data_IF_891282205552
#
_entry.id   IF_891282205552
#
_cell.length_a   1.000
_cell.length_b   1.000
_cell.length_c   1.000
_cell.angle_alpha   90.00
_cell.angle_beta   90.00
_cell.angle_gamma   90.00
#
_symmetry.space_group_name_H-M   'P 1'
#
loop_
_entity.id
_entity.type
_entity.pdbx_description
1 polymer ?
#
# COMPACT_ATOMS: atom_id res chain seq x y z
N UNK A 1 -7.53 13.28 -1.11
CA UNK A 1 -7.49 11.66 -1.80
C UNK A 1 -9.15 11.40 -1.65
N UNK A 2 -9.55 10.62 -2.66
CA UNK A 2 -10.79 9.95 -3.03
C UNK A 2 -11.60 9.31 -1.95
N UNK A 3 -12.54 9.63 -0.75
CA UNK A 3 -12.76 9.09 0.31
C UNK A 3 -13.18 7.58 -0.27
N UNK A 4 -13.39 7.40 -0.91
CA UNK A 4 -13.76 5.96 -1.37
C UNK A 4 -12.30 5.62 -1.81
N UNK A 5 -11.42 5.35 -1.58
CA UNK A 5 -9.88 4.92 -1.69
C UNK A 5 -9.21 4.77 -0.67
N UNK A 6 -9.71 5.60 0.63
CA UNK A 6 -9.52 5.46 1.73
C UNK A 6 -10.47 4.32 2.67
N UNK A 7 -11.56 4.45 2.60
CA UNK A 7 -12.53 3.26 2.77
C UNK A 7 -12.26 1.96 2.44
N UNK A 8 -11.89 2.09 1.06
CA UNK A 8 -11.33 0.06 0.52
C UNK A 8 -10.11 0.16 1.27
N UNK A 9 -8.89 0.94 1.67
CA UNK A 9 -7.94 0.42 1.86
C UNK A 9 -8.29 -0.06 3.87
N UNK A 10 -9.06 0.55 4.19
CA UNK A 10 -9.47 0.19 5.53
C UNK A 10 -9.68 -0.87 5.71
N UNK A 11 -11.07 -1.07 4.66
CA UNK A 11 -11.73 -2.43 4.63
C UNK A 11 -10.87 -3.34 4.41
N UNK A 12 -10.23 -3.31 3.44
CA UNK A 12 -9.03 -4.70 2.61
C UNK A 12 -8.43 -4.96 4.21
N UNK A 13 -7.73 -3.88 4.79
CA UNK A 13 -6.74 -4.42 6.07
C UNK A 13 -7.98 -5.09 6.98
N UNK A 14 -9.02 -4.93 7.41
CA UNK A 14 -9.52 -5.25 8.00
C UNK A 14 -10.21 -7.03 7.52
N UNK A 15 -10.13 -7.19 6.40
CA UNK A 15 -10.67 -8.28 5.70
C UNK A 15 -9.12 -9.26 5.82
N UNK A 16 -8.04 -8.58 5.26
CA UNK A 16 -6.98 -9.98 5.56
C UNK A 16 -6.41 -10.12 7.26
N UNK A 17 -6.81 -9.18 7.83
CA UNK A 17 -6.88 -9.58 9.54
C UNK A 17 -7.72 -10.50 9.88
N UNK A 18 -9.08 -10.68 9.42
CA UNK A 18 -9.67 -11.42 9.96
C UNK A 18 -9.66 -12.85 9.23
N UNK A 19 -9.40 -13.10 7.86
CA UNK A 19 -8.77 -14.40 6.86
C UNK A 19 -7.13 -14.86 7.76
N UNK A 20 -6.44 -14.22 8.31
CA UNK A 20 -5.09 -14.09 8.67
C UNK A 20 -5.48 -15.03 10.40
N UNK A 21 -6.76 -14.91 10.98
CA UNK A 21 -7.60 -15.34 12.06
C UNK A 21 -7.64 -16.57 11.78
N UNK A 22 -8.65 -16.49 10.29
CA UNK A 22 -9.21 -18.10 9.75
C UNK A 22 -8.25 -19.15 9.66
N UNK A 23 -6.65 -18.62 9.32
CA UNK A 23 -5.97 -19.43 8.64
C UNK A 23 -5.21 -20.07 9.82
N UNK A 24 -4.89 -19.17 11.64
CA UNK A 24 -4.92 -19.86 12.47
C UNK A 24 -5.66 -20.48 12.76
N UNK A 25 -6.68 -20.72 12.81
CA UNK A 25 -8.09 -21.47 13.54
C UNK A 25 -8.11 -22.71 12.46
N UNK A 26 -7.49 -22.71 11.31
CA UNK A 26 -7.59 -23.89 10.30
C UNK A 26 -6.48 -24.94 10.80
N UNK A 27 -5.09 -23.80 10.85
CA UNK A 27 -3.91 -25.02 11.32
C UNK A 27 -3.97 -25.53 12.66
N UNK A 28 -4.73 -25.23 13.37
CA UNK A 28 -4.84 -25.69 14.90
C UNK A 28 -5.78 -26.92 14.73
N UNK A 29 -7.06 -26.79 13.80
CA UNK A 29 -7.86 -27.73 13.64
C UNK A 29 -7.56 -28.82 12.79
N UNK A 30 -6.62 -28.98 11.54
CA UNK A 30 -6.59 -29.66 10.41
C UNK A 30 -5.31 -29.80 10.82
N UNK A 31 -4.40 -29.18 11.31
CA UNK A 31 -2.66 -28.99 11.40
C UNK A 31 -2.42 -28.40 10.10
N UNK A 32 -0.66 -28.60 9.80
CA UNK A 32 -0.24 -27.99 8.68
C UNK A 32 -0.40 -28.98 7.68
N UNK A 33 -0.69 -29.00 6.21
CA UNK A 33 -0.93 -29.69 5.01
C UNK A 33 -0.37 -28.61 4.05
N UNK A 34 -0.20 -29.02 3.09
CA UNK A 34 0.75 -28.40 1.38
C UNK A 34 -0.80 -27.31 1.64
N UNK A 35 -1.72 -27.64 1.55
CA UNK A 35 -2.91 -26.31 1.86
C UNK A 35 -2.76 -25.11 2.57
N UNK A 36 -2.62 -25.65 3.54
CA UNK A 36 -1.53 -24.22 4.26
C UNK A 36 -0.58 -23.37 4.30
N UNK A 37 0.13 -23.72 3.19
CA UNK A 37 1.25 -22.71 2.87
C UNK A 37 0.26 -21.66 1.91
N UNK A 38 -1.02 -22.48 1.12
CA UNK A 38 -2.05 -21.51 -0.23
C UNK A 38 -2.84 -20.58 1.17
N UNK A 39 -2.96 -20.73 2.18
CA UNK A 39 -3.88 -19.76 3.09
C UNK A 39 -2.63 -19.29 3.72
N UNK A 40 -1.55 -19.06 3.73
CA UNK A 40 -0.55 -18.73 4.19
C UNK A 40 -0.18 -17.03 3.24
N UNK A 41 0.02 -17.43 2.03
CA UNK A 41 0.45 -16.61 0.90
C UNK A 41 -1.19 -15.60 0.44
N UNK A 42 -2.58 -16.18 0.88
CA UNK A 42 -3.58 -15.53 0.44
C UNK A 42 -3.97 -14.40 1.58
N UNK A 43 -3.59 -15.10 3.09
CA UNK A 43 -4.18 -14.11 4.47
C UNK A 43 -3.04 -13.45 4.60
N UNK A 44 -1.72 -13.40 5.32
CA UNK A 44 -0.54 -13.39 5.73
C UNK A 44 -0.10 -12.50 4.85
N UNK A 45 0.44 -12.62 3.45
CA UNK A 45 1.37 -12.26 2.80
C UNK A 45 0.67 -10.41 2.68
N UNK A 46 -0.73 -10.21 2.27
CA UNK A 46 -1.11 -9.28 2.00
C UNK A 46 -0.97 -8.29 3.46
N UNK A 47 -1.45 -9.14 4.35
CA UNK A 47 -1.65 -8.08 5.85
C UNK A 47 0.00 -7.98 5.66
N UNK A 48 1.27 -8.83 5.46
CA UNK A 48 2.36 -8.13 5.79
C UNK A 48 2.60 -7.33 5.22
N UNK A 49 2.84 -7.10 3.88
CA UNK A 49 2.86 -6.17 3.58
C UNK A 49 2.17 -4.60 3.83
N UNK A 50 0.89 -4.35 4.24
CA UNK A 50 0.16 -3.46 4.75
C UNK A 50 0.72 -3.09 5.75
N UNK A 51 0.91 -3.75 6.86
CA UNK A 51 1.35 -3.62 8.19
C UNK A 51 2.85 -2.98 8.08
N UNK A 52 3.96 -3.71 6.99
CA UNK A 52 5.56 -3.09 6.82
C UNK A 52 5.17 -1.60 6.29
N UNK A 53 4.53 -1.76 5.15
CA UNK A 53 4.20 -0.15 4.83
C UNK A 53 3.69 0.80 5.97
N UNK A 54 3.23 0.51 7.10
CA UNK A 54 2.45 1.35 7.81
C UNK A 54 3.61 1.48 8.86
N UNK A 55 4.63 0.56 9.55
CA UNK A 55 5.47 0.76 10.35
C UNK A 55 6.72 1.08 10.02
N UNK A 56 7.04 1.20 8.56
CA UNK A 56 8.47 1.43 8.33
C UNK A 56 8.01 2.41 7.22
N UNK A 57 7.90 3.36 7.18
CA UNK A 57 8.59 5.00 6.48
C UNK A 57 9.29 5.66 6.84
N UNK A 58 10.52 6.19 5.83
CA UNK A 58 10.14 6.21 4.97
C UNK A 58 10.74 5.47 3.37
N UNK A 59 9.91 4.65 3.39
CA UNK A 59 10.32 3.16 1.65
C UNK A 59 10.05 4.63 0.70
N UNK A 60 10.97 5.53 0.71
CA UNK A 60 11.05 5.88 -0.49
C UNK A 60 10.77 4.90 -1.88
N UNK A 61 9.44 5.08 -2.37
CA UNK A 61 9.58 4.41 -3.83
C UNK A 61 9.38 2.92 -3.83
N UNK A 62 8.47 2.09 -3.75
CA UNK A 62 8.36 0.76 -3.57
C UNK A 62 8.53 0.64 -5.58
N UNK A 63 10.21 -0.12 -5.99
CA UNK A 63 9.90 -0.04 -6.99
C UNK A 63 8.76 -0.83 -7.98
N UNK A 64 9.07 0.04 -9.26
CA UNK A 64 7.91 -0.39 -10.42
C UNK A 64 7.36 -1.70 -10.75
N UNK A 65 6.08 -2.38 -10.31
CA UNK A 65 5.34 -3.77 -9.82
C UNK A 65 6.23 -4.21 -8.73
N UNK A 66 5.59 -5.03 -7.77
CA UNK A 66 5.79 -6.17 -6.96
C UNK A 66 4.99 -7.43 -7.54
N UNK A 67 5.67 -7.95 -8.49
CA UNK A 67 5.48 -8.99 -8.86
C UNK A 67 5.46 -10.47 -8.19
N UNK A 68 6.73 -10.54 -7.45
CA UNK A 68 6.72 -11.73 -6.29
C UNK A 68 5.73 -11.79 -5.73
N UNK A 69 5.02 -10.76 -4.79
CA UNK A 69 4.09 -10.66 -3.90
C UNK A 69 2.99 -11.04 -5.13
N UNK A 70 2.71 -10.24 -5.87
CA UNK A 70 1.22 -10.61 -6.89
C UNK A 70 1.35 -12.00 -7.29
N UNK A 71 2.61 -12.57 -7.41
CA UNK A 71 2.85 -14.07 -8.10
C UNK A 71 2.30 -15.20 -6.64
N UNK A 72 3.13 -14.75 -5.35
CA UNK A 72 3.02 -15.44 -4.28
C UNK A 72 1.39 -15.58 -3.92
N UNK A 73 0.44 -14.58 -4.07
CA UNK A 73 -0.13 -14.50 -3.63
C UNK A 73 -1.48 -15.39 -5.25
N UNK A 74 -1.28 -15.23 -6.00
CA UNK A 74 -1.78 -15.99 -6.96
C UNK A 74 -1.62 -17.29 -7.17
N UNK A 75 -0.85 -17.60 -6.61
CA UNK A 75 -0.21 -18.92 -6.52
C UNK A 75 -0.45 -19.89 -5.31
N UNK A 76 -1.42 -19.17 -4.41
CA UNK A 76 -2.07 -19.04 -2.88
C UNK A 76 -2.84 -19.30 -3.32
N UNK A 77 -3.81 -18.18 -4.07
CA UNK A 77 -4.87 -18.44 -4.95
C UNK A 77 -5.10 -20.02 -5.56
N UNK A 78 -4.15 -20.59 -6.55
CA UNK A 78 -4.08 -21.66 -7.10
C UNK A 78 -4.38 -22.96 -6.10
N UNK A 79 -3.31 -23.16 -5.43
CA UNK A 79 -3.14 -24.08 -3.94
C UNK A 79 -4.78 -24.23 -3.22
N UNK A 80 -5.33 -22.68 -2.89
CA UNK A 80 -6.15 -23.17 -2.37
C UNK A 80 -7.67 -23.31 -3.13
N UNK A 81 -7.68 -23.26 -4.33
CA UNK A 81 -8.67 -23.92 -5.72
C UNK A 81 -8.40 -24.97 -5.43
N UNK A 82 -7.38 -26.02 -5.42
CA UNK A 82 -6.99 -27.10 -5.78
C UNK A 82 -7.25 -27.95 -4.43
N UNK A 83 -6.89 -27.12 -3.40
CA UNK A 83 -7.49 -27.74 -2.14
C UNK A 83 -8.76 -27.77 -1.65
N UNK A 84 -10.03 -27.26 -1.78
CA UNK A 84 -11.18 -27.26 -2.05
C UNK A 84 -11.62 -28.10 -2.64
N UNK A 85 -11.36 -28.15 -4.11
CA UNK A 85 -11.64 -29.10 -4.82
C UNK A 85 -11.72 -30.90 -4.61
N UNK A 86 -10.32 -30.91 -4.14
CA UNK A 86 -10.34 -32.16 -3.03
C UNK A 86 -10.69 -32.09 -1.89
N UNK A 87 -11.54 -31.52 -1.62
CA UNK A 87 -12.05 -31.47 -0.32
C UNK A 87 -11.20 -31.49 0.76
N UNK A 88 -10.48 -30.68 0.34
CA UNK A 88 -9.38 -31.02 2.10
C UNK A 88 -9.45 -29.73 2.59
N UNK A 89 -10.03 -28.44 2.20
CA UNK A 89 -10.49 -27.29 2.94
C UNK A 89 -11.87 -27.62 2.41
N UNK A 90 -12.46 -27.00 3.91
CA UNK A 90 -13.97 -25.97 3.92
C UNK A 90 -14.43 -25.07 2.31
N UNK A 91 -15.19 -25.32 2.02
CA UNK A 91 -15.70 -24.30 0.57
C UNK A 91 -15.65 -23.03 1.35
N UNK A 92 -15.92 -22.63 2.69
CA UNK A 92 -15.61 -21.26 2.49
C UNK A 92 -14.41 -20.01 2.46
N UNK A 93 -13.12 -21.05 2.69
CA UNK A 93 -11.75 -21.23 2.37
C UNK A 93 -11.44 -20.48 0.75
N UNK A 94 -12.47 -21.08 -0.58
CA UNK A 94 -12.93 -20.62 -1.76
C UNK A 94 -12.96 -19.46 -2.23
N UNK A 95 -13.89 -19.37 -1.17
CA UNK A 95 -14.46 -17.82 -1.33
C UNK A 95 -13.39 -16.54 -1.14
N UNK A 96 -12.93 -17.28 -0.23
CA UNK A 96 -11.65 -16.26 0.75
C UNK A 96 -10.60 -15.89 -0.15
N UNK A 97 -10.35 -16.64 -1.09
CA UNK A 97 -9.25 -17.46 -1.72
C UNK A 97 -9.92 -15.77 -2.84
N UNK A 98 -10.33 -16.23 -3.82
CA UNK A 98 -11.55 -15.24 -5.01
C UNK A 98 -10.97 -13.67 -4.31
N UNK A 99 -11.94 -13.32 -3.09
CA UNK A 99 -11.89 -12.46 -2.75
C UNK A 99 -10.66 -11.54 -2.18
N UNK A 100 -9.82 -12.00 -1.66
CA UNK A 100 -8.46 -12.06 -1.51
C UNK A 100 -7.52 -11.37 -2.74
N UNK A 101 -7.55 -12.19 -3.58
CA UNK A 101 -7.02 -12.49 -5.07
C UNK A 101 -7.57 -10.67 -5.88
N UNK A 102 -9.32 -10.90 -5.79
CA UNK A 102 -9.91 -9.60 -6.35
C UNK A 102 -9.26 -7.56 -5.36
N UNK A 103 -9.39 -8.05 -4.23
CA UNK A 103 -9.03 -6.93 -3.55
C UNK A 103 -7.33 -6.51 -3.70
N UNK A 104 -6.61 -7.47 -3.84
CA UNK A 104 -5.01 -7.47 -4.31
C UNK A 104 -5.16 -6.90 -5.97
N UNK A 105 -5.70 -7.19 -6.37
CA UNK A 105 -6.05 -6.44 -7.97
C UNK A 105 -6.46 -5.13 -8.09
N UNK A 106 -7.47 -4.75 -7.36
CA UNK A 106 -7.93 -3.44 -7.15
C UNK A 106 -6.94 -2.24 -6.73
N UNK A 107 -6.25 -3.17 -6.00
CA UNK A 107 -5.26 -1.94 -4.94
C UNK A 107 -4.31 -1.99 -6.12
N UNK A 108 -3.48 -2.85 -6.77
CA UNK A 108 -2.61 -2.84 -8.02
C UNK A 108 -3.18 -1.67 -9.29
N UNK A 109 -4.37 -1.63 -9.23
CA UNK A 109 -5.06 -1.51 -10.07
C UNK A 109 -4.98 0.35 -10.02
N UNK A 110 -5.28 0.33 -8.57
CA UNK A 110 -5.97 2.31 -7.72
C UNK A 110 -4.39 2.37 -7.68
N UNK A 111 -3.28 2.03 -7.07
CA UNK A 111 -2.10 2.72 -6.63
C UNK A 111 -0.92 2.56 -7.71
N UNK A 112 -0.80 1.53 -8.73
CA UNK A 112 -0.03 1.18 -9.35
C UNK A 112 0.53 2.75 -10.48
N UNK A 113 -0.58 3.81 -10.20
CA UNK A 113 -0.07 4.96 -11.04
C UNK A 113 0.34 5.80 -10.42
N UNK A 114 1.57 6.37 -10.82
CA UNK A 114 2.00 7.70 -10.10
C UNK A 114 2.25 7.91 -11.43
N UNK A 115 1.63 9.12 -12.13
CA UNK A 115 2.47 9.99 -13.43
C UNK A 115 3.49 10.28 -13.02
N UNK A 116 4.44 9.61 -13.37
CA UNK A 116 5.95 10.33 -13.76
C UNK A 116 5.41 11.98 -13.90
N UNK A 117 5.91 12.44 -12.95
CA UNK A 117 5.88 14.04 -13.46
C UNK A 117 7.06 14.09 -14.31
N UNK A 118 7.25 14.17 -15.78
CA UNK A 118 8.09 14.50 -16.58
C UNK A 118 8.07 16.84 -15.91
N UNK A 119 8.70 16.79 -14.87
CA UNK A 119 9.54 18.08 -15.45
C UNK A 119 8.66 19.56 -15.54
N UNK A 120 8.08 19.96 -15.12
CA UNK A 120 8.58 21.78 -15.07
C UNK A 120 8.48 22.18 -13.76
N UNK A 121 9.10 22.62 -13.07
CA UNK A 121 9.41 23.35 -11.82
C UNK A 121 8.89 24.45 -11.92
N UNK A 122 7.46 24.60 -11.55
CA UNK A 122 6.89 25.96 -10.93
C UNK A 122 6.82 25.72 -9.57
N UNK A 123 8.33 26.16 -8.54
CA UNK A 123 7.88 26.49 -7.38
C UNK A 123 6.83 27.18 -6.96
N UNK A 124 5.18 26.69 -6.83
CA UNK A 124 4.43 27.33 -5.76
C UNK A 124 4.56 27.18 -4.31
N UNK A 125 5.39 27.90 -3.52
CA UNK A 125 6.31 28.09 -2.53
C UNK A 125 4.54 28.26 -1.70
N UNK A 126 3.60 27.18 -1.65
CA UNK A 126 2.43 27.18 -0.50
C UNK A 126 2.42 26.09 0.29
N UNK A 127 3.23 26.45 1.39
CA UNK A 127 3.35 25.80 2.76
C UNK A 127 4.90 26.65 3.19
N UNK A 128 4.44 27.94 3.87
CA UNK A 128 5.48 28.56 4.83
C UNK A 128 5.08 27.61 6.27
N UNK A 129 6.04 26.78 6.47
CA UNK A 129 5.82 26.14 7.84
C UNK A 129 4.58 25.02 7.99
N UNK A 130 5.07 24.31 8.32
CA UNK A 130 3.56 22.84 8.66
C UNK A 130 2.48 23.98 9.86
N UNK A 131 1.27 23.96 9.20
CA UNK A 131 0.21 24.25 10.31
C UNK A 131 0.55 23.69 11.55
N UNK A 132 0.79 24.21 12.56
CA UNK A 132 1.21 23.90 14.23
C UNK A 132 2.37 24.31 14.33
N UNK A 133 3.21 24.37 13.69
CA UNK A 133 5.09 24.82 13.86
C UNK A 133 4.86 26.46 14.65
N UNK A 134 4.15 27.30 14.17
CA UNK A 134 4.11 28.74 15.41
C UNK A 134 3.47 28.30 16.92
N UNK A 135 3.02 27.04 17.00
CA UNK A 135 2.00 27.04 18.52
C UNK A 135 3.72 26.43 19.11
N UNK A 136 5.07 26.37 18.70
CA UNK A 136 6.17 25.92 19.51
C UNK A 136 6.94 27.30 19.34
N UNK A 137 6.59 28.36 18.68
CA UNK A 137 7.42 29.61 18.99
C UNK A 137 8.41 30.17 18.00
N UNK A 138 8.48 29.39 16.88
CA UNK A 138 9.14 29.61 15.26
C UNK A 138 8.77 30.52 14.56
N UNK A 139 9.36 31.63 14.45
CA UNK A 139 9.21 32.88 13.80
C UNK A 139 8.65 32.11 12.63
N UNK A 140 8.14 32.78 12.22
CA UNK A 140 7.41 32.77 10.36
C UNK A 140 8.90 33.42 9.75
N UNK A 141 10.03 33.22 9.10
CA UNK A 141 10.70 33.53 8.47
C UNK A 141 10.22 33.42 6.80
N UNK A 142 9.75 34.59 6.96
CA UNK A 142 8.94 34.89 5.46
C UNK A 142 10.19 35.58 4.49
N UNK A 143 10.84 34.44 3.48
CA UNK A 143 11.87 34.83 2.62
C UNK A 143 10.78 34.94 1.33
N UNK A 144 10.58 36.87 1.55
CA UNK A 144 10.22 37.52 0.06
C UNK A 144 10.78 37.03 -1.00
N UNK A 145 10.14 36.36 -1.95
CA UNK A 145 10.92 36.26 -3.31
C UNK A 145 11.32 37.75 -3.85
N UNK A 146 12.88 37.55 -3.25
CA UNK A 146 13.18 39.11 -4.20
C UNK A 146 13.80 38.74 -5.42
N UNK A 147 13.65 39.03 -6.78
CA UNK A 147 14.03 38.96 -7.80
C UNK A 147 14.76 40.15 -8.01
N UNK A 148 16.40 39.75 -8.03
CA UNK A 148 17.28 40.58 -8.55
C UNK A 148 17.27 41.04 -9.59
N UNK A 149 17.36 41.79 -10.97
CA UNK A 149 17.38 42.11 -12.00
C UNK A 149 18.96 42.57 -12.03
N UNK A 150 19.44 42.17 -12.79
CA UNK A 150 20.77 42.62 -13.57
C UNK A 150 20.67 42.87 -15.05
N UNK A 151 21.60 43.48 -15.30
CA UNK A 151 22.07 43.75 -16.60
C UNK A 151 23.10 43.08 -17.24
N UNK A 152 23.57 43.23 -18.98
CA UNK A 152 24.61 42.30 -19.51
C UNK A 152 25.74 42.79 -18.68
N UNK A 153 25.87 43.68 -18.23
CA UNK A 153 27.42 43.99 -17.47
C UNK A 153 27.46 43.80 -15.99
N UNK A 154 26.41 43.03 -15.65
CA UNK A 154 26.38 42.15 -14.32
C UNK A 154 26.05 43.36 -12.91
N UNK A 155 25.66 44.56 -13.12
CA UNK A 155 25.23 45.81 -12.42
C UNK A 155 23.98 45.60 -12.04
N UNK A 156 23.20 45.10 -10.40
CA UNK A 156 22.27 45.39 -9.96
C UNK A 156 21.39 46.89 -10.36
N UNK A 157 20.05 46.57 -11.33
CA UNK A 157 19.21 47.69 -11.22
C UNK A 157 18.23 48.05 -9.77
#
# INVERSE_FOLDING_TARGET
MNRLKSIFISSAISAWTYFSFLFLQNLITNGSGFYSLGLFFISILPLGFFVLLLLFKPFARTTKSLPIITLLIIMGGVICLFAAYNSLLPLHFQYISIISVLMWFIYIKWYSVMPSSKTEIKIDHKNETSLGMEVFGYTSETVLPTVIITNEQGKIL
#
